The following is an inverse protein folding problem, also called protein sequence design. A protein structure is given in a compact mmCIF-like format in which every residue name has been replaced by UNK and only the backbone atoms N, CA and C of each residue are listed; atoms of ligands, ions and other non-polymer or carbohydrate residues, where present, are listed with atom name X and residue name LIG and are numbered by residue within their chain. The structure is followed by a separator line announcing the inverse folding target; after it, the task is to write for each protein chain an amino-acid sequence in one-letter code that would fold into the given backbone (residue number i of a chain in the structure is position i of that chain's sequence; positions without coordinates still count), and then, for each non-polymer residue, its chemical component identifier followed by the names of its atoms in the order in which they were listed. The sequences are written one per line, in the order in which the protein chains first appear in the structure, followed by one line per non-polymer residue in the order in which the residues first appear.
data_IF_768829346311
#
_entry.id   IF_768829346311
#
_cell.length_a   1.000
_cell.length_b   1.000
_cell.length_c   1.000
_cell.angle_alpha   90.00
_cell.angle_beta   90.00
_cell.angle_gamma   90.00
#
_symmetry.space_group_name_H-M   'P 1'
#
loop_
_entity.id
_entity.type
_entity.pdbx_description
1 polymer ?
#
# COMPACT_ATOMS: atom_id res chain seq x y z
N UNK A 1 24.06 -43.70 -5.82
CA UNK A 1 23.51 -42.76 -7.08
C UNK A 1 23.89 -40.93 -6.24
N UNK A 2 24.51 -40.18 -6.91
CA UNK A 2 25.02 -39.12 -6.16
C UNK A 2 23.56 -37.88 -5.76
N UNK A 3 22.71 -38.02 -4.96
CA UNK A 3 21.51 -37.23 -4.52
C UNK A 3 22.38 -35.96 -4.77
N UNK A 4 21.46 -34.75 -5.67
CA UNK A 4 21.89 -33.12 -5.49
C UNK A 4 21.36 -33.13 -3.93
N UNK A 5 22.59 -32.58 -3.23
CA UNK A 5 22.05 -31.46 -2.48
C UNK A 5 21.10 -30.49 -2.25
N UNK A 6 20.03 -30.22 -1.45
CA UNK A 6 18.67 -29.41 -1.58
C UNK A 6 19.50 -28.00 -1.81
N UNK A 7 20.60 -27.65 -1.42
CA UNK A 7 20.85 -26.28 -1.45
C UNK A 7 21.86 -26.43 -3.03
N UNK A 8 21.99 -26.96 -3.70
CA UNK A 8 22.61 -27.46 -4.63
C UNK A 8 21.24 -27.21 -5.87
N UNK A 9 20.12 -27.65 -5.49
CA UNK A 9 18.97 -27.30 -6.22
C UNK A 9 18.03 -26.28 -6.18
N UNK A 10 18.22 -25.20 -4.43
CA UNK A 10 18.27 -23.95 -4.63
C UNK A 10 18.66 -23.50 -5.47
N UNK A 11 19.97 -23.53 -5.40
CA UNK A 11 21.01 -22.25 -6.30
C UNK A 11 20.37 -22.70 -8.27
N UNK A 12 20.26 -23.52 -8.61
CA UNK A 12 20.34 -23.89 -10.04
C UNK A 12 18.64 -22.96 -9.68
N UNK A 13 17.04 -23.66 -8.94
CA UNK A 13 16.38 -22.72 -8.92
C UNK A 13 16.42 -21.37 -9.34
N UNK A 14 16.99 -20.41 -8.74
CA UNK A 14 17.51 -18.97 -8.32
C UNK A 14 17.96 -18.83 -9.92
N UNK A 15 19.27 -19.84 -10.52
CA UNK A 15 19.42 -19.24 -11.72
C UNK A 15 18.42 -19.33 -12.93
N UNK A 16 17.87 -20.18 -12.86
CA UNK A 16 16.68 -20.70 -14.23
C UNK A 16 15.41 -19.96 -13.76
N UNK A 17 15.08 -19.06 -12.89
CA UNK A 17 14.02 -18.23 -12.39
C UNK A 17 14.72 -16.71 -13.33
N UNK A 18 15.52 -16.20 -12.86
CA UNK A 18 16.32 -15.63 -13.55
C UNK A 18 16.59 -15.26 -14.91
N UNK A 19 17.02 -16.58 -15.78
CA UNK A 19 16.96 -16.76 -16.91
C UNK A 19 15.54 -16.79 -17.39
N UNK A 20 14.32 -17.34 -17.07
CA UNK A 20 12.81 -17.14 -17.71
C UNK A 20 12.71 -15.19 -17.67
N UNK A 21 12.68 -15.39 -16.85
CA UNK A 21 12.57 -13.14 -16.64
C UNK A 21 13.31 -12.65 -17.16
N UNK A 22 14.40 -12.76 -17.98
CA UNK A 22 15.26 -12.23 -19.08
C UNK A 22 14.07 -12.57 -20.29
N UNK A 23 14.25 -13.59 -20.25
CA UNK A 23 13.09 -14.59 -21.53
C UNK A 23 11.77 -13.42 -21.87
N UNK A 24 11.30 -13.74 -20.48
CA UNK A 24 9.51 -12.88 -20.42
C UNK A 24 9.58 -11.48 -20.87
N UNK A 25 10.46 -10.94 -20.00
CA UNK A 25 11.29 -9.53 -20.67
C UNK A 25 11.85 -9.36 -22.32
N UNK A 26 12.00 -10.06 -22.99
CA UNK A 26 12.43 -10.44 -24.30
C UNK A 26 11.32 -10.79 -25.19
N UNK A 27 10.07 -11.55 -24.45
CA UNK A 27 8.81 -11.22 -24.94
C UNK A 27 7.63 -10.03 -25.10
N UNK A 28 7.84 -9.92 -23.97
CA UNK A 28 7.15 -8.41 -23.54
C UNK A 28 7.57 -7.52 -24.99
N UNK A 29 8.62 -7.24 -25.71
CA UNK A 29 8.93 -6.16 -26.70
C UNK A 29 8.52 -6.52 -27.88
N UNK A 30 8.27 -8.06 -28.20
CA UNK A 30 8.05 -8.81 -29.10
C UNK A 30 6.52 -8.70 -29.31
N UNK A 31 5.61 -8.59 -27.71
CA UNK A 31 4.32 -9.07 -27.87
C UNK A 31 3.67 -9.99 -28.99
N UNK A 32 2.74 -9.51 -29.46
CA UNK A 32 2.10 -10.60 -30.81
C UNK A 32 2.86 -11.00 -31.49
N UNK A 33 3.89 -10.39 -32.20
CA UNK A 33 5.09 -11.23 -33.13
C UNK A 33 6.80 -11.85 -32.48
N UNK A 34 5.97 -12.38 -31.48
CA UNK A 34 6.73 -13.13 -30.70
C UNK A 34 7.49 -14.49 -31.41
N UNK A 35 8.84 -14.28 -31.52
CA UNK A 35 9.38 -15.41 -32.45
C UNK A 35 9.03 -16.82 -31.67
N UNK A 36 8.73 -17.52 -32.67
CA UNK A 36 8.67 -19.41 -32.17
C UNK A 36 9.88 -20.18 -31.35
N UNK A 37 11.31 -19.74 -31.47
CA UNK A 37 12.45 -19.93 -30.60
C UNK A 37 12.10 -19.45 -29.56
N UNK A 38 11.74 -17.91 -29.00
CA UNK A 38 11.58 -17.35 -27.94
C UNK A 38 10.24 -18.36 -27.24
N UNK A 39 9.49 -18.56 -27.99
CA UNK A 39 8.18 -19.45 -27.01
C UNK A 39 8.96 -20.28 -26.43
N UNK A 40 9.21 -21.60 -27.56
CA UNK A 40 9.71 -22.80 -27.19
C UNK A 40 11.20 -22.51 -26.00
N UNK A 41 11.75 -21.72 -25.82
CA UNK A 41 13.01 -21.15 -25.05
C UNK A 41 12.30 -21.10 -23.54
N UNK A 42 11.13 -20.22 -23.49
CA UNK A 42 10.89 -20.13 -22.23
C UNK A 42 9.62 -21.31 -22.06
N UNK A 43 9.12 -22.35 -22.87
CA UNK A 43 8.68 -23.51 -22.67
C UNK A 43 9.55 -24.70 -21.73
N UNK A 44 11.00 -24.31 -22.40
CA UNK A 44 11.63 -25.52 -22.09
C UNK A 44 12.19 -24.75 -20.43
N UNK A 45 12.57 -23.67 -20.52
CA UNK A 45 12.63 -23.57 -19.02
C UNK A 45 11.65 -23.26 -17.72
N UNK A 46 9.97 -23.58 -18.41
CA UNK A 46 9.65 -23.55 -17.14
C UNK A 46 9.51 -25.02 -16.90
N UNK A 47 9.68 -25.77 -17.98
CA UNK A 47 9.48 -27.55 -17.88
C UNK A 47 10.60 -27.70 -16.87
N UNK A 48 11.91 -27.19 -16.82
CA UNK A 48 13.03 -27.26 -16.43
C UNK A 48 13.04 -26.72 -14.75
N UNK A 49 12.21 -25.63 -14.59
CA UNK A 49 12.16 -25.53 -13.36
C UNK A 49 10.88 -26.32 -12.08
N UNK A 50 9.58 -26.69 -13.45
CA UNK A 50 8.90 -27.73 -12.53
C UNK A 50 9.73 -29.05 -12.08
N UNK A 51 10.89 -29.71 -13.09
CA UNK A 51 11.36 -30.49 -12.72
C UNK A 51 12.30 -30.81 -11.30
N UNK A 52 12.70 -29.09 -11.42
CA UNK A 52 13.48 -28.90 -10.17
C UNK A 52 12.75 -28.90 -8.60
N UNK A 53 11.55 -28.23 -9.03
CA UNK A 53 10.56 -27.96 -7.29
C UNK A 53 10.11 -29.17 -7.37
N UNK A 54 9.27 -30.52 -8.24
CA UNK A 54 9.12 -31.47 -7.95
C UNK A 54 10.31 -32.19 -7.02
N UNK A 55 11.81 -32.46 -7.82
CA UNK A 55 13.25 -32.54 -6.80
C UNK A 55 12.94 -32.07 -4.94
N UNK A 56 12.60 -30.97 -5.19
CA UNK A 56 12.70 -30.71 -4.12
C UNK A 56 11.54 -30.60 -3.07
N UNK A 57 10.34 -31.16 -3.35
CA UNK A 57 9.12 -31.26 -3.14
C UNK A 57 9.72 -33.12 -2.12
N UNK A 58 10.10 -34.01 -2.99
CA UNK A 58 10.51 -35.33 -2.82
C UNK A 58 11.50 -35.64 -2.38
N UNK A 59 12.67 -34.68 -1.93
CA UNK A 59 13.76 -34.53 -1.21
C UNK A 59 13.64 -35.28 0.31
N UNK A 60 14.09 -36.48 0.73
CA UNK A 60 13.57 -36.91 2.31
C UNK A 60 14.61 -35.56 3.09
N UNK A 61 13.60 -35.36 4.30
CA UNK A 61 14.27 -34.50 5.38
C UNK A 61 15.20 -35.72 6.13
N UNK A 62 16.28 -35.00 5.88
CA UNK A 62 17.44 -35.69 6.91
C UNK A 62 17.30 -35.85 8.42
N UNK A 63 17.10 -37.01 8.88
CA UNK A 63 16.92 -36.81 10.55
C UNK A 63 18.36 -36.55 10.84
N UNK A 64 18.08 -36.21 12.24
CA UNK A 64 19.13 -35.44 13.13
C UNK A 64 20.22 -36.09 13.92
N UNK A 65 21.30 -36.34 13.75
CA UNK A 65 21.91 -37.04 14.32
C UNK A 65 22.27 -36.21 15.51
N UNK A 66 21.71 -36.62 17.09
CA UNK A 66 21.67 -36.07 18.28
C UNK A 66 23.27 -36.47 18.93
N UNK A 67 23.97 -35.21 18.78
CA UNK A 67 24.80 -34.72 20.00
C UNK A 67 25.85 -33.77 19.14
N UNK A 68 24.96 -32.19 19.69
CA UNK A 68 25.48 -30.85 19.96
C UNK A 68 24.88 -30.21 20.13
N UNK A 69 23.39 -30.54 20.99
CA UNK A 69 22.02 -29.48 21.28
C UNK A 69 22.31 -28.80 22.44
N UNK A 70 23.42 -28.37 22.58
CA UNK A 70 23.86 -26.94 23.51
C UNK A 70 24.72 -25.99 23.34
N UNK A 71 24.54 -25.65 22.21
CA UNK A 71 25.51 -24.35 21.54
C UNK A 71 24.29 -23.77 20.59
N UNK A 72 23.85 -24.59 19.86
CA UNK A 72 22.53 -23.90 18.74
C UNK A 72 21.46 -23.80 18.76
N UNK A 73 20.60 -23.86 20.57
CA UNK A 73 18.97 -23.54 20.41
C UNK A 73 18.76 -22.27 20.51
N UNK A 74 19.89 -21.71 19.83
CA UNK A 74 19.82 -20.06 20.15
C UNK A 74 19.72 -19.27 19.02
N UNK A 75 19.88 -20.01 18.05
CA UNK A 75 19.38 -19.77 16.29
C UNK A 75 18.38 -20.65 15.26
N UNK A 76 16.82 -20.24 15.54
CA UNK A 76 16.45 -20.50 14.01
C UNK A 76 16.11 -21.65 14.16
N UNK A 77 14.80 -22.11 14.73
CA UNK A 77 13.85 -23.21 13.94
C UNK A 77 12.44 -22.54 13.87
N UNK A 78 12.01 -22.31 13.00
CA UNK A 78 10.37 -21.16 13.19
C UNK A 78 10.15 -19.79 13.15
N UNK A 79 10.76 -18.85 12.37
CA UNK A 79 10.93 -17.87 12.10
C UNK A 79 9.91 -18.04 10.86
N UNK A 80 8.19 -17.66 11.36
CA UNK A 80 7.96 -17.11 9.69
C UNK A 80 8.62 -16.13 9.27
N UNK A 81 8.81 -16.41 7.24
CA UNK A 81 9.22 -14.83 6.96
C UNK A 81 8.45 -13.65 7.01
N UNK A 82 9.50 -13.08 8.25
CA UNK A 82 9.18 -11.49 8.60
C UNK A 82 9.83 -10.83 8.13
N UNK A 83 8.92 -10.25 7.63
CA UNK A 83 9.22 -9.06 6.07
C UNK A 83 9.95 -7.62 6.93
N UNK A 84 9.69 -7.59 8.10
CA UNK A 84 10.22 -6.14 8.51
C UNK A 84 11.13 -6.84 9.80
N UNK A 85 12.32 -6.93 9.84
CA UNK A 85 13.55 -7.46 10.91
C UNK A 85 13.18 -6.23 12.41
N UNK A 86 13.55 -6.94 13.17
CA UNK A 86 13.57 -5.73 14.34
C UNK A 86 14.62 -4.79 14.21
N UNK A 87 15.60 -4.85 13.53
CA UNK A 87 15.81 -3.14 12.80
C UNK A 87 15.02 -2.01 12.73
N UNK A 88 14.11 -3.02 11.18
CA UNK A 88 13.44 -1.87 10.98
C UNK A 88 12.32 -1.59 11.36
N UNK A 89 11.82 -2.49 12.69
CA UNK A 89 10.64 -2.15 13.87
C UNK A 89 11.50 -0.98 14.38
N UNK A 90 12.79 -0.92 14.85
CA UNK A 90 13.40 0.26 15.86
C UNK A 90 13.45 1.77 15.49
N UNK A 91 13.89 1.29 13.86
CA UNK A 91 13.85 2.81 12.95
C UNK A 91 12.31 2.95 12.84
N UNK A 92 11.02 2.25 12.49
CA UNK A 92 9.83 2.96 12.71
C UNK A 92 9.31 3.20 13.94
N UNK A 93 9.80 2.78 15.17
CA UNK A 93 9.42 2.94 16.20
C UNK A 93 9.88 4.25 16.51
N UNK A 94 11.10 4.78 16.89
CA UNK A 94 11.88 6.03 16.75
C UNK A 94 11.77 7.24 15.86
N UNK A 95 10.69 6.95 14.35
CA UNK A 95 10.87 7.80 13.48
C UNK A 95 9.48 8.43 14.03
N UNK A 96 8.62 7.20 14.52
CA UNK A 96 7.05 7.77 14.99
C UNK A 96 7.58 8.61 16.13
N UNK A 97 8.32 8.38 16.91
CA UNK A 97 8.54 8.52 18.27
C UNK A 97 8.92 10.42 18.17
N UNK A 98 9.85 10.30 17.14
CA UNK A 98 10.17 11.58 16.56
C UNK A 98 9.44 12.76 15.61
N UNK A 99 7.80 11.88 15.47
CA UNK A 99 7.19 12.77 14.57
C UNK A 99 7.46 12.42 13.06
N UNK A 100 8.87 12.14 12.67
CA UNK A 100 9.33 11.75 11.79
C UNK A 100 8.81 10.37 10.72
N UNK A 101 7.65 10.59 11.06
CA UNK A 101 6.90 9.38 10.23
C UNK A 101 5.35 9.80 9.94
N UNK A 102 5.07 9.18 8.32
CA UNK A 102 4.02 10.00 8.16
C UNK A 102 3.03 9.32 7.06
N UNK A 103 1.98 8.69 8.04
CA UNK A 103 0.79 7.56 7.59
C UNK A 103 0.42 7.98 6.05
N UNK A 104 0.29 7.22 5.34
CA UNK A 104 -0.45 7.46 4.11
C UNK A 104 -1.98 6.42 4.11
N UNK A 105 -3.11 6.50 4.13
CA UNK A 105 -4.01 5.74 4.49
C UNK A 105 -4.63 5.61 3.09
N UNK A 106 -5.12 4.08 2.79
CA UNK A 106 -5.96 3.86 1.78
C UNK A 106 -7.48 3.24 1.91
N UNK A 107 -7.91 2.78 1.40
CA UNK A 107 -9.40 2.57 1.46
C UNK A 107 -9.57 1.22 2.71
N UNK A 108 -8.73 0.19 2.60
CA UNK A 108 -8.32 -1.03 2.98
C UNK A 108 -7.63 -0.67 4.43
N UNK A 109 -7.79 0.37 5.10
CA UNK A 109 -8.11 0.92 6.23
C UNK A 109 -8.90 0.24 7.22
N UNK A 110 -10.05 0.68 6.55
CA UNK A 110 -11.54 0.28 6.91
C UNK A 110 -12.46 -0.18 6.53
N UNK A 111 -11.74 -1.15 5.44
CA UNK A 111 -12.66 -2.64 5.10
C UNK A 111 -13.61 -2.67 5.46
N UNK A 112 -13.76 -3.01 6.92
CA UNK A 112 -15.09 -3.59 7.72
C UNK A 112 -16.34 -2.68 7.94
N UNK A 113 -15.97 -1.67 7.47
CA UNK A 113 -17.12 -0.49 7.49
C UNK A 113 -17.44 -0.22 6.32
N UNK A 114 -16.12 0.32 4.96
CA UNK A 114 -16.46 0.64 4.02
C UNK A 114 -16.29 -0.55 3.27
N UNK A 115 -17.55 0.02 1.98
CA UNK A 115 -17.24 -0.97 0.90
C UNK A 115 -15.74 -0.64 0.05
N UNK A 116 -15.29 -1.56 -0.44
CA UNK A 116 -14.30 -1.48 -0.98
C UNK A 116 -14.49 -1.05 -2.59
N UNK A 117 -13.03 -0.68 -3.22
CA UNK A 117 -13.33 0.16 -4.38
C UNK A 117 -13.89 -0.57 -5.41
N UNK A 118 -13.57 -2.40 -5.61
CA UNK A 118 -14.74 -3.47 -6.02
C UNK A 118 -15.42 -3.34 -5.95
N UNK A 119 -15.98 -3.21 -4.77
CA UNK A 119 -17.55 -3.78 -4.16
C UNK A 119 -18.24 -2.74 -4.77
N UNK A 120 -17.84 -1.69 -4.25
CA UNK A 120 -18.46 -0.50 -5.09
C UNK A 120 -18.88 -0.24 -6.60
N UNK A 121 -17.57 -0.28 -7.14
CA UNK A 121 -17.77 -0.50 -8.53
C UNK A 121 -18.48 -1.88 -9.13
N UNK A 122 -18.66 -3.10 -8.38
CA UNK A 122 -19.37 -3.87 -9.39
C UNK A 122 -20.93 -3.44 -8.87
N UNK A 123 -21.05 -3.21 -7.86
CA UNK A 123 -22.64 -3.01 -7.00
C UNK A 123 -22.98 -1.90 -8.63
N UNK A 124 -22.27 -0.66 -8.72
CA UNK A 124 -22.54 0.34 -9.78
C UNK A 124 -23.07 -0.61 -11.50
N UNK A 125 -21.97 -1.41 -11.17
CA UNK A 125 -21.91 -2.35 -12.92
C UNK A 125 -22.92 -2.31 -13.22
N UNK A 126 -23.43 -3.82 -11.69
CA UNK A 126 -24.69 -4.61 -12.00
C UNK A 126 -26.12 -3.33 -11.89
N UNK A 127 -26.16 -2.62 -10.81
CA UNK A 127 -27.49 -1.42 -10.90
C UNK A 127 -27.76 -0.70 -12.24
N UNK A 128 -26.08 -0.65 -13.07
CA UNK A 128 -26.59 0.68 -14.25
C UNK A 128 -26.30 -0.09 -15.61
N UNK A 129 -25.87 -1.72 -15.62
CA UNK A 129 -25.62 -2.62 -16.63
C UNK A 129 -24.57 -1.99 -17.58
N UNK A 130 -23.47 -2.22 -16.76
CA UNK A 130 -22.19 -1.46 -17.53
C UNK A 130 -21.53 -2.41 -18.50
N UNK A 131 -21.24 -1.68 -19.70
CA UNK A 131 -21.11 -3.13 -20.48
C UNK A 131 -19.85 -3.34 -20.72
N UNK A 132 -19.19 -3.54 -20.16
CA UNK A 132 -17.12 -4.10 -20.24
C UNK A 132 -17.13 -4.80 -19.31
N UNK A 133 -16.05 -5.59 -19.06
CA UNK A 133 -15.62 -7.02 -18.55
C UNK A 133 -15.05 -6.68 -17.06
N UNK A 134 -14.66 -5.45 -17.08
CA UNK A 134 -13.91 -4.97 -16.28
C UNK A 134 -14.42 -4.01 -15.05
N UNK A 135 -15.60 -4.57 -14.86
CA UNK A 135 -17.51 -4.25 -13.67
C UNK A 135 -16.33 -3.55 -12.38
N UNK A 136 -15.63 -4.40 -11.88
CA UNK A 136 -14.87 -3.92 -10.35
C UNK A 136 -13.63 -3.01 -11.07
N UNK A 137 -13.06 -2.48 -11.86
CA UNK A 137 -12.27 -1.38 -12.00
C UNK A 137 -13.66 -0.19 -11.62
N UNK A 138 -13.51 0.58 -10.27
CA UNK A 138 -14.02 1.75 -9.73
C UNK A 138 -13.52 2.69 -11.07
N UNK A 139 -12.86 3.39 -10.83
CA UNK A 139 -12.68 4.99 -11.79
C UNK A 139 -13.56 4.34 -13.41
N UNK A 140 -12.88 3.53 -13.80
CA UNK A 140 -14.21 2.83 -15.07
C UNK A 140 -15.53 2.97 -15.49
N UNK A 141 -15.83 2.23 -13.62
CA UNK A 141 -17.91 2.17 -13.71
C UNK A 141 -17.79 3.44 -13.56
N UNK A 142 -16.91 4.52 -12.52
CA UNK A 142 -17.31 5.76 -12.22
C UNK A 142 -17.25 6.78 -13.52
N UNK A 143 -16.46 6.66 -15.24
CA UNK A 143 -16.28 7.40 -15.78
C UNK A 143 -18.16 7.14 -16.56
N UNK A 144 -18.22 5.78 -16.37
CA UNK A 144 -19.44 5.64 -16.80
C UNK A 144 -20.63 6.11 -16.94
N UNK A 145 -20.71 5.82 -15.50
CA UNK A 145 -21.89 6.79 -14.84
C UNK A 145 -21.64 8.34 -15.13
N UNK A 146 -20.48 8.73 -15.18
CA UNK A 146 -20.23 10.32 -15.10
C UNK A 146 -21.17 10.62 -17.07
N UNK A 147 -20.89 9.46 -17.90
CA UNK A 147 -21.08 9.80 -18.96
C UNK A 147 -22.65 9.52 -19.29
N UNK A 148 -23.21 8.40 -17.98
CA UNK A 148 -24.16 7.96 -19.04
C UNK A 148 -25.74 8.35 -18.36
N UNK A 149 -25.22 9.05 -16.77
CA UNK A 149 -26.60 9.56 -15.62
C UNK A 149 -25.64 11.02 -15.95
N UNK A 150 -24.89 11.60 -15.05
CA UNK A 150 -24.43 13.21 -14.97
C UNK A 150 -23.56 13.18 -14.41
N UNK A 151 -22.36 13.93 -14.86
CA UNK A 151 -20.72 14.21 -14.36
C UNK A 151 -20.27 14.45 -12.92
N UNK A 152 -21.27 14.98 -11.84
CA UNK A 152 -21.26 14.40 -10.23
C UNK A 152 -21.96 13.54 -10.26
N UNK A 153 -22.53 12.42 -10.67
CA UNK A 153 -23.10 11.76 -9.58
C UNK A 153 -22.36 10.49 -9.12
N UNK A 154 -21.35 10.10 -9.80
CA UNK A 154 -20.53 9.18 -9.04
C UNK A 154 -20.04 9.76 -7.89
N UNK A 155 -19.47 10.91 -7.67
CA UNK A 155 -19.08 11.56 -6.09
C UNK A 155 -20.04 12.42 -5.41
N UNK A 156 -21.33 12.51 -5.85
CA UNK A 156 -22.74 12.88 -4.85
C UNK A 156 -23.18 11.32 -4.39
N UNK A 157 -23.29 10.30 -5.41
CA UNK A 157 -23.39 8.67 -5.04
C UNK A 157 -22.94 8.23 -3.70
N UNK A 158 -21.03 8.23 -3.67
CA UNK A 158 -20.33 8.25 -2.73
C UNK A 158 -20.70 8.91 -1.58
N UNK A 159 -20.60 10.44 -1.73
CA UNK A 159 -21.29 11.58 -0.72
C UNK A 159 -22.50 11.07 0.17
N UNK A 160 -23.60 10.48 -0.50
CA UNK A 160 -24.72 9.83 0.15
C UNK A 160 -24.50 8.12 0.32
N UNK A 161 -24.09 7.50 0.02
CA UNK A 161 -23.62 6.03 0.59
C UNK A 161 -23.01 7.14 1.69
N UNK A 162 -21.95 7.69 1.93
CA UNK A 162 -21.27 8.24 3.16
C UNK A 162 -21.77 8.85 4.45
N UNK A 163 -22.55 9.43 3.88
CA UNK A 163 -24.18 9.91 5.22
C UNK A 163 -24.91 9.14 5.51
N UNK A 164 -25.43 7.95 4.94
CA UNK A 164 -25.73 6.47 5.07
C UNK A 164 -25.36 5.41 6.08
N UNK A 165 -23.85 5.76 5.87
CA UNK A 165 -23.13 4.59 6.60
C UNK A 165 -23.92 4.05 8.41
N UNK A 166 -24.30 2.81 8.35
CA UNK A 166 -24.80 2.56 9.75
C UNK A 166 -23.55 2.41 10.62
N UNK A 167 -22.80 1.88 10.21
CA UNK A 167 -21.66 1.66 11.20
C UNK A 167 -20.30 2.84 10.84
N UNK A 168 -19.73 2.82 11.80
CA UNK A 168 -18.95 3.62 12.28
C UNK A 168 -17.96 3.45 13.03
N UNK A 169 -16.34 3.89 12.98
CA UNK A 169 -14.67 3.28 13.86
C UNK A 169 -15.48 3.55 15.30
N UNK A 170 -14.99 2.50 16.39
CA UNK A 170 -15.36 3.10 17.68
C UNK A 170 -13.96 3.72 18.40
N UNK A 171 -13.62 4.60 18.20
CA UNK A 171 -12.84 5.15 18.57
C UNK A 171 -12.64 5.38 20.29
N UNK A 172 -13.47 5.07 20.50
CA UNK A 172 -12.86 4.30 22.23
C UNK A 172 -12.13 2.50 22.40
N UNK A 173 -11.99 1.88 21.33
CA UNK A 173 -11.39 0.80 21.53
C UNK A 173 -9.88 1.10 20.84
N UNK A 174 -8.83 1.35 21.53
CA UNK A 174 -7.76 1.21 21.36
C UNK A 174 -7.05 0.61 20.35
N UNK A 175 -7.41 -0.57 19.87
CA UNK A 175 -7.29 -1.49 19.00
C UNK A 175 -7.65 -0.95 17.21
N UNK A 176 -8.98 0.19 17.63
CA UNK A 176 -9.10 0.59 16.12
C UNK A 176 -8.09 0.92 15.70
N UNK A 177 -8.04 0.70 14.22
CA UNK A 177 -6.77 1.38 13.32
C UNK A 177 -6.43 2.91 13.58
N UNK A 178 -7.74 3.87 13.23
CA UNK A 178 -7.88 5.15 13.29
C UNK A 178 -7.45 5.68 14.62
N UNK A 179 -8.05 4.82 15.43
CA UNK A 179 -8.27 5.34 16.89
C UNK A 179 -6.68 5.50 17.89
N UNK A 180 -5.90 4.30 17.23
CA UNK A 180 -4.42 3.83 17.23
C UNK A 180 -3.51 4.42 16.83
N UNK A 181 -3.74 4.85 15.70
CA UNK A 181 -3.04 5.95 14.51
C UNK A 181 -2.91 7.02 14.87
N UNK A 182 -4.17 7.85 15.97
CA UNK A 182 -4.71 9.13 16.44
C UNK A 182 -3.19 9.32 17.44
N UNK A 183 -3.22 8.24 17.99
CA UNK A 183 -2.08 8.16 19.52
C UNK A 183 -1.25 8.21 19.23
N UNK A 184 -0.77 8.35 18.20
CA UNK A 184 0.59 8.29 18.14
C UNK A 184 1.30 9.96 17.84
N UNK A 185 2.46 10.57 18.03
CA UNK A 185 2.55 11.99 18.26
C UNK A 185 3.25 12.22 16.48
N UNK A 186 2.24 12.16 15.40
CA UNK A 186 2.47 12.98 14.50
C UNK A 186 1.59 13.98 13.95
N UNK A 187 2.38 14.42 13.57
CA UNK A 187 1.53 16.17 12.35
C UNK A 187 1.27 16.36 11.84
N UNK A 188 0.90 15.04 10.99
CA UNK A 188 0.81 14.95 9.65
C UNK A 188 0.60 13.46 9.13
N UNK A 189 -0.97 13.32 8.35
CA UNK A 189 -1.51 12.06 7.91
C UNK A 189 -2.10 12.39 6.72
N UNK A 190 -1.74 11.94 5.38
CA UNK A 190 -2.30 11.97 4.16
C UNK A 190 -3.01 10.70 3.81
N UNK A 191 -4.05 10.63 3.13
CA UNK A 191 -5.33 10.21 3.47
C UNK A 191 -6.14 9.74 1.79
N UNK A 192 -5.94 8.73 1.18
CA UNK A 192 -6.87 8.80 -0.32
C UNK A 192 -8.26 8.20 -0.34
N UNK A 193 -8.41 8.34 0.73
CA UNK A 193 -10.19 8.02 1.18
C UNK A 193 -10.59 9.48 0.98
N UNK A 194 -11.90 9.25 0.51
CA UNK A 194 -13.17 10.54 0.71
C UNK A 194 -14.12 10.80 2.39
N UNK A 195 -13.63 9.61 2.99
CA UNK A 195 -14.23 9.59 4.78
C UNK A 195 -13.34 10.97 5.24
N UNK A 196 -14.01 10.83 6.55
CA UNK A 196 -13.11 11.94 7.81
C UNK A 196 -12.93 10.93 8.85
N UNK A 197 -12.51 9.83 8.68
CA UNK A 197 -12.42 8.75 9.87
C UNK A 197 -11.19 9.14 10.59
N UNK A 198 -10.55 9.47 10.03
CA UNK A 198 -8.99 9.76 10.92
C UNK A 198 -9.01 11.07 11.29
N UNK A 199 -9.53 12.48 10.79
CA UNK A 199 -9.82 13.25 11.25
C UNK A 199 -10.53 13.13 12.49
N UNK A 200 -11.52 12.50 12.68
CA UNK A 200 -12.70 12.25 13.68
C UNK A 200 -11.71 11.43 14.69
N UNK A 201 -11.15 10.81 14.77
CA UNK A 201 -10.29 10.09 15.40
C UNK A 201 -9.32 10.73 15.81
N UNK A 202 -8.51 12.04 15.60
CA UNK A 202 -7.52 12.85 15.96
C UNK A 202 -8.54 13.66 16.93
N UNK A 203 -9.71 14.00 16.62
CA UNK A 203 -10.24 15.32 17.75
C UNK A 203 -10.58 14.61 18.70
N UNK A 204 -11.43 13.22 18.74
CA UNK A 204 -11.81 12.66 19.87
C UNK A 204 -10.60 11.68 20.77
N UNK A 205 -9.15 12.32 20.48
CA UNK A 205 -8.28 12.44 21.03
C UNK A 205 -7.52 13.45 21.69
N UNK A 206 -8.60 14.49 21.69
CA UNK A 206 -8.46 16.56 22.21
C UNK A 206 -7.27 16.61 21.27
N UNK A 207 -7.11 16.60 19.67
CA UNK A 207 -6.36 17.38 19.14
C UNK A 207 -7.26 18.52 18.50
N UNK A 208 -6.11 19.18 18.06
CA UNK A 208 -6.44 20.33 17.46
C UNK A 208 -6.97 19.94 15.54
N UNK A 209 -7.40 18.62 15.24
CA UNK A 209 -7.04 18.55 14.08
C UNK A 209 -7.55 19.69 12.95
N UNK A 210 -6.66 19.82 11.95
CA UNK A 210 -7.49 20.66 11.01
C UNK A 210 -7.58 19.62 9.06
N UNK A 211 -8.75 19.27 8.60
CA UNK A 211 -8.43 18.41 7.32
C UNK A 211 -8.06 19.75 6.05
N UNK A 212 -7.71 18.83 5.19
CA UNK A 212 -6.90 19.63 4.18
C UNK A 212 -7.13 18.82 3.01
N UNK A 213 -7.41 19.61 1.52
CA UNK A 213 -7.99 18.75 0.58
C UNK A 213 -6.22 19.19 -0.44
N UNK A 214 -6.09 18.58 -1.58
CA UNK A 214 -5.62 18.24 -2.69
C UNK A 214 -6.43 19.68 -3.68
N UNK A 215 -5.82 20.66 -3.93
CA UNK A 215 -6.42 21.79 -4.76
C UNK A 215 -6.12 21.95 -6.06
N UNK A 216 -6.58 20.77 -6.72
CA UNK A 216 -5.83 19.92 -8.11
C UNK A 216 -6.54 20.22 -9.38
N UNK A 217 -7.53 21.34 -9.08
CA UNK A 217 -8.35 21.71 -10.11
C UNK A 217 -9.44 23.23 -10.05
N UNK A 218 -9.61 23.81 -10.61
CA UNK A 218 -9.77 24.95 -10.57
C UNK A 218 -11.46 25.41 -10.16
N UNK A 219 -12.38 24.41 -8.97
CA UNK A 219 -13.22 24.61 -8.35
C UNK A 219 -13.08 24.76 -7.23
N UNK A 220 -11.99 24.14 -6.65
CA UNK A 220 -11.24 24.41 -5.51
C UNK A 220 -10.08 25.06 -4.94
N UNK A 221 -9.52 25.69 -6.31
CA UNK A 221 -8.14 26.11 -6.34
C UNK A 221 -8.14 27.51 -4.91
N UNK A 222 -8.99 28.15 -5.48
CA UNK A 222 -9.26 29.37 -4.52
C UNK A 222 -9.69 29.53 -2.67
N UNK A 223 -9.98 27.83 -2.42
CA UNK A 223 -10.14 27.88 -1.69
C UNK A 223 -9.19 27.89 0.03
N UNK A 224 -9.49 28.33 0.87
CA UNK A 224 -8.33 28.81 2.21
C UNK A 224 -7.87 26.89 2.35
N UNK A 225 -6.56 27.36 2.94
CA UNK A 225 -5.73 25.95 3.06
C UNK A 225 -5.06 26.49 4.28
N UNK A 226 -4.74 25.78 5.19
CA UNK A 226 -4.02 25.77 6.45
C UNK A 226 -2.29 26.16 6.05
N UNK A 227 -1.79 25.42 5.11
CA UNK A 227 -0.70 25.85 4.17
C UNK A 227 -0.35 27.05 3.14
N UNK A 228 -1.44 28.04 3.45
CA UNK A 228 -1.58 29.19 2.82
C UNK A 228 -0.10 30.14 3.54
N UNK A 229 0.20 31.36 2.94
CA UNK A 229 0.88 32.48 3.41
C UNK A 229 -0.35 32.88 4.33
N UNK A 230 0.08 33.14 5.73
CA UNK A 230 -0.76 34.14 6.95
C UNK A 230 -1.56 32.87 7.46
N UNK A 231 -1.37 31.56 7.12
CA UNK A 231 -1.85 30.53 8.25
C UNK A 231 -1.53 30.63 9.35
N UNK A 232 -2.30 30.67 10.58
CA UNK A 232 -1.93 30.88 11.87
C UNK A 232 -1.98 29.45 12.29
N UNK A 233 -2.00 28.12 11.63
CA UNK A 233 -2.44 27.14 12.19
C UNK A 233 -0.71 26.65 12.14
N UNK A 234 -0.23 26.26 13.69
CA UNK A 234 0.90 25.77 13.54
C UNK A 234 0.83 24.08 13.56
N UNK A 235 1.30 23.74 12.53
CA UNK A 235 0.94 21.91 12.60
C UNK A 235 2.19 21.35 13.10
N UNK A 236 1.35 20.55 14.19
CA UNK A 236 2.46 20.10 15.52
C UNK A 236 1.57 18.79 15.78
N UNK A 237 2.16 17.60 16.48
CA UNK A 237 1.16 16.49 17.04
C UNK A 237 0.33 16.60 18.02
N UNK A 238 0.10 18.05 18.29
CA UNK A 238 -1.09 19.04 18.73
C UNK A 238 -2.53 18.83 18.09
N UNK A 239 -1.53 19.80 17.10
CA UNK A 239 -2.70 20.25 15.83
C UNK A 239 -2.29 19.44 14.60
N UNK A 240 -2.75 18.24 14.50
CA UNK A 240 -2.32 17.87 13.34
C UNK A 240 -3.10 17.82 12.18
N UNK A 241 -2.47 17.77 10.86
CA UNK A 241 -3.24 17.46 9.71
C UNK A 241 -3.19 16.59 8.91
N UNK A 242 -4.83 16.14 8.68
CA UNK A 242 -5.20 15.46 7.76
C UNK A 242 -5.47 15.94 6.24
N UNK A 243 -4.50 15.30 5.39
CA UNK A 243 -4.62 15.81 4.25
C UNK A 243 -4.85 15.07 2.97
N UNK A 244 -6.22 15.02 2.52
CA UNK A 244 -7.14 14.50 1.48
C UNK A 244 -6.21 14.40 0.12
N UNK A 245 -5.91 13.93 -0.59
CA UNK A 245 -5.11 13.48 -1.66
C UNK A 245 -6.04 13.91 -2.81
N UNK A 246 -7.28 13.34 -2.88
CA UNK A 246 -8.13 12.64 -3.73
C UNK A 246 -9.26 13.08 -2.98
N UNK A 247 -9.55 14.21 -2.62
CA UNK A 247 -10.66 14.89 -2.07
C UNK A 247 -11.26 14.24 -1.28
N UNK A 248 -12.82 14.60 -0.95
CA UNK A 248 -13.18 14.65 0.57
C UNK A 248 -15.25 14.49 0.21
N UNK A 249 -15.56 13.52 0.74
CA UNK A 249 -17.04 13.29 0.50
C UNK A 249 -18.11 14.22 0.68
N UNK A 250 -17.81 15.47 1.70
CA UNK A 250 -18.05 17.06 1.88
C UNK A 250 -18.27 17.51 0.79
N UNK A 251 -17.61 17.78 0.07
CA UNK A 251 -17.17 18.22 -1.68
C UNK A 251 -16.74 17.41 -2.41
N UNK A 252 -18.01 17.38 -2.97
CA UNK A 252 -17.72 16.05 -4.14
C UNK A 252 -16.73 16.55 -5.40
N UNK A 253 -17.33 17.71 -5.61
CA UNK A 253 -15.65 18.79 -6.66
C UNK A 253 -14.93 18.42 -6.42
N UNK A 254 -13.87 18.16 -5.62
CA UNK A 254 -12.74 17.76 -5.00
C UNK A 254 -12.02 16.18 -5.08
N UNK A 255 -13.52 15.61 -5.70
CA UNK A 255 -13.05 14.10 -5.51
C UNK A 255 -12.27 13.64 -7.18
N UNK A 256 -11.36 13.27 -6.97
CA UNK A 256 -10.43 12.00 -8.08
C UNK A 256 -11.34 10.78 -7.99
N UNK A 257 -12.09 10.28 -8.58
CA UNK A 257 -12.94 9.10 -8.83
C UNK A 257 -12.84 8.50 -10.16
N UNK A 258 -12.99 9.39 -11.42
CA UNK A 258 -13.56 8.53 -12.75
C UNK A 258 -11.82 8.94 -13.49
N UNK A 259 -11.81 7.68 -14.41
CA UNK A 259 -10.26 7.80 -15.11
C UNK A 259 -10.18 8.97 -15.75
N UNK A 260 -11.32 9.90 -16.17
CA UNK A 260 -10.64 11.38 -16.74
C UNK A 260 -10.46 12.11 -15.18
N UNK A 261 -11.00 12.04 -14.87
CA UNK A 261 -10.46 12.69 -12.92
C UNK A 261 -9.16 12.75 -12.82
N UNK A 262 -8.93 10.98 -12.70
CA UNK A 262 -7.24 10.55 -12.58
C UNK A 262 -6.09 11.15 -13.08
N UNK A 263 -6.44 11.34 -14.42
CA UNK A 263 -5.48 11.19 -15.84
C UNK A 263 -5.58 12.98 -15.54
N UNK A 264 -6.60 13.63 -15.40
CA UNK A 264 -6.39 14.96 -15.43
C UNK A 264 -5.64 15.70 -13.86
N UNK A 265 -6.02 14.95 -12.89
CA UNK A 265 -4.98 14.75 -11.42
C UNK A 265 -3.48 14.83 -11.50
N UNK A 266 -3.33 13.54 -12.40
CA UNK A 266 -1.86 13.70 -12.32
C UNK A 266 -1.33 14.55 -13.44
N UNK A 267 -1.97 15.05 -14.70
CA UNK A 267 -1.46 15.91 -15.64
C UNK A 267 -1.52 17.80 -14.85
N UNK A 268 -2.17 17.71 -14.20
CA UNK A 268 -2.24 19.05 -13.14
C UNK A 268 -0.97 18.55 -12.25
N UNK A 269 -0.72 18.16 -11.12
CA UNK A 269 0.36 17.94 -10.65
C UNK A 269 1.36 17.88 -10.98
N UNK A 270 1.65 17.59 -11.99
CA UNK A 270 2.87 16.97 -13.07
C UNK A 270 3.56 18.27 -13.66
N UNK A 271 2.44 19.42 -14.16
CA UNK A 271 2.90 20.68 -14.69
C UNK A 271 2.27 21.83 -13.84
N UNK A 272 2.14 21.62 -12.50
CA UNK A 272 2.25 22.63 -11.29
C UNK A 272 2.71 21.89 -10.18
N UNK A 273 3.76 21.83 -10.17
CA UNK A 273 4.15 21.29 -8.67
C UNK A 273 3.64 22.50 -7.47
N UNK A 274 2.99 23.01 -7.51
CA UNK A 274 2.37 24.21 -6.37
C UNK A 274 1.38 23.90 -6.07
N UNK A 275 0.76 22.96 -7.01
CA UNK A 275 -0.89 22.43 -6.30
C UNK A 275 -0.77 21.46 -4.98
N UNK A 276 0.93 20.49 -5.09
CA UNK A 276 0.76 19.82 -3.59
C UNK A 276 1.70 20.68 -3.13
N UNK A 277 1.35 21.16 -1.82
CA UNK A 277 1.99 21.94 -1.01
C UNK A 277 3.25 22.05 -0.35
N UNK A 278 4.25 22.57 -0.40
CA UNK A 278 5.59 22.43 0.35
C UNK A 278 5.56 21.52 1.50
N UNK A 279 4.75 21.93 2.30
CA UNK A 279 5.08 20.93 3.19
C UNK A 279 4.68 19.75 3.36
N UNK A 280 3.81 19.24 2.18
CA UNK A 280 3.27 17.72 2.24
C UNK A 280 4.43 17.19 1.24
N UNK A 281 5.19 18.04 0.40
CA UNK A 281 6.34 17.66 -0.41
C UNK A 281 7.61 16.79 0.60
N UNK A 282 7.78 17.83 1.42
CA UNK A 282 9.02 18.28 2.83
C UNK A 282 8.60 16.82 3.42
N UNK A 283 7.18 16.51 3.70
CA UNK A 283 6.83 15.18 4.29
C UNK A 283 7.02 13.72 3.46
N UNK A 284 6.84 13.86 1.99
CA UNK A 284 7.16 12.62 1.35
C UNK A 284 8.32 12.55 0.82
N UNK A 285 9.47 13.63 1.31
CA UNK A 285 10.69 13.70 1.09
C UNK A 285 11.83 12.98 2.19
N UNK A 286 11.23 14.00 3.44
CA UNK A 286 11.96 13.30 4.62
C UNK A 286 11.49 12.63 5.84
N UNK A 287 10.03 12.20 5.70
CA UNK A 287 9.78 11.07 6.97
C UNK A 287 9.84 9.93 6.00
N UNK A 288 9.36 9.09 6.90
CA UNK A 288 9.39 7.57 6.91
C UNK A 288 8.08 7.57 6.55
N UNK A 289 7.48 6.89 5.08
CA UNK A 289 6.59 6.54 4.88
C UNK A 289 5.56 4.96 5.71
N UNK A 290 4.51 5.21 5.64
CA UNK A 290 3.86 4.17 6.34
C UNK A 290 2.63 4.17 5.62
N UNK A 291 2.37 3.26 4.53
CA UNK A 291 1.53 2.85 3.63
C UNK A 291 0.47 1.90 4.00
N UNK A 292 -0.65 2.38 4.62
CA UNK A 292 -2.10 1.46 5.16
C UNK A 292 -3.06 1.05 4.23
N UNK A 293 -3.22 -0.02 4.19
CA UNK A 293 -4.88 -0.07 3.55
C UNK A 293 -4.76 0.29 2.15
N UNK A 294 -3.64 -0.10 1.60
CA UNK A 294 -3.31 0.49 -0.37
C UNK A 294 -3.47 -1.70 -1.26
N UNK A 295 -3.69 -1.68 -2.12
CA UNK A 295 -3.59 -3.21 -2.63
C UNK A 295 -2.38 -2.39 -3.51
N UNK A 296 -1.43 -3.33 -3.82
CA UNK A 296 -0.24 -3.03 -4.61
C UNK A 296 -0.66 -3.30 -6.20
N UNK A 297 -1.54 -4.18 -5.82
CA UNK A 297 -2.25 -4.30 -7.71
C UNK A 297 -2.75 -2.93 -8.02
N UNK A 298 -3.36 -2.24 -7.12
CA UNK A 298 -4.12 -0.94 -7.71
C UNK A 298 -3.06 0.01 -8.69
N UNK A 299 -3.24 -0.07 -9.50
CA UNK A 299 -2.40 1.01 -10.80
C UNK A 299 -2.48 2.59 -10.24
N UNK A 300 -3.57 3.11 -9.82
CA UNK A 300 -3.25 4.26 -9.25
C UNK A 300 -2.64 4.51 -7.94
N UNK A 301 -2.45 3.36 -6.83
CA UNK A 301 -1.65 3.73 -6.18
C UNK A 301 -0.02 3.59 -6.60
N UNK A 302 0.12 2.74 -7.49
CA UNK A 302 1.49 2.90 -8.06
C UNK A 302 1.66 3.63 -8.96
N UNK A 303 0.83 4.17 -9.73
CA UNK A 303 0.93 5.71 -10.66
C UNK A 303 1.16 6.90 -9.23
N UNK A 304 0.65 7.15 -8.29
CA UNK A 304 0.55 8.07 -7.38
C UNK A 304 2.31 7.80 -6.92
N UNK A 305 2.89 6.56 -6.42
CA UNK A 305 3.81 6.14 -5.86
C UNK A 305 5.04 6.66 -6.82
N UNK A 306 5.19 6.36 -8.18
CA UNK A 306 5.89 6.67 -8.96
C UNK A 306 6.40 8.05 -9.69
N UNK A 307 4.58 8.65 -9.16
CA UNK A 307 4.44 10.29 -10.35
C UNK A 307 4.63 10.83 -9.27
N UNK A 308 4.17 10.72 -7.81
CA UNK A 308 3.96 11.98 -7.04
C UNK A 308 5.74 11.22 -5.96
N UNK A 309 5.71 10.30 -5.45
CA UNK A 309 7.14 9.87 -4.48
C UNK A 309 8.15 9.55 -4.68
N UNK A 310 8.32 9.06 -5.99
CA UNK A 310 9.71 8.59 -6.98
C UNK A 310 9.98 9.93 -7.22
N UNK A 311 9.44 10.71 -7.95
CA UNK A 311 9.37 12.11 -8.86
C UNK A 311 10.56 12.87 -7.98
N UNK A 312 9.91 13.11 -6.61
CA UNK A 312 10.58 14.04 -5.50
C UNK A 312 11.98 14.06 -5.13
N UNK A 313 12.87 13.85 -5.96
CA UNK A 313 14.66 13.32 -5.59
C UNK A 313 15.18 12.25 -5.32
N UNK A 314 16.08 11.69 -5.50
CA UNK A 314 16.37 9.85 -4.78
C UNK A 314 17.60 10.44 -4.16
N UNK A 315 17.79 11.42 -3.48
CA UNK A 315 19.11 11.83 -2.46
C UNK A 315 18.79 11.37 -0.89
N UNK A 316 17.42 11.48 -0.82
CA UNK A 316 17.70 11.03 1.10
C UNK A 316 16.44 9.54 0.95
N UNK A 317 17.04 8.60 0.91
CA UNK A 317 15.92 7.51 1.01
C UNK A 317 15.91 7.08 2.70
N UNK A 318 14.85 7.22 2.88
CA UNK A 318 14.14 7.33 4.02
C UNK A 318 13.22 5.77 3.95
N UNK A 319 13.01 5.02 5.18
CA UNK A 319 12.64 3.56 4.99
C UNK A 319 10.93 3.96 5.08
N UNK A 320 10.10 3.39 3.47
CA UNK A 320 8.91 3.51 3.35
C UNK A 320 8.54 1.73 3.73
N UNK A 321 7.56 1.82 4.53
CA UNK A 321 7.13 0.51 4.95
C UNK A 321 5.61 0.82 4.36
N UNK A 322 5.28 -0.68 3.68
CA UNK A 322 3.84 -0.97 3.09
C UNK A 322 3.15 -2.34 3.84
N UNK A 323 2.22 -2.41 4.15
CA UNK A 323 1.25 -3.25 4.80
C UNK A 323 0.41 -3.77 3.70
N UNK A 324 0.71 -5.07 3.59
CA UNK A 324 -0.01 -6.31 2.37
C UNK A 324 -0.57 -7.16 2.42
N UNK A 325 -1.64 -7.32 2.63
CA UNK A 325 -1.75 -8.93 2.50
C UNK A 325 -1.25 -9.29 0.99
N UNK A 326 -0.47 -10.78 1.00
CA UNK A 326 -0.39 -11.44 0.39
C UNK A 326 -1.81 -11.68 -1.08
N UNK A 327 -1.29 -11.14 -2.27
CA UNK A 327 -2.36 -11.70 -3.70
C UNK A 327 -2.55 -13.09 -3.40
N UNK A 328 -3.98 -13.73 -3.99
CA UNK A 328 -4.15 -15.26 -3.66
C UNK A 328 -3.05 -15.81 -5.12
N UNK A 329 -2.68 -16.56 -5.38
CA UNK A 329 -2.42 -17.39 -7.00
C UNK A 329 -3.09 -17.82 -7.60
N UNK A 330 -3.60 -17.25 -8.69
CA UNK A 330 -4.53 -17.79 -9.57
C UNK A 330 -4.75 -19.35 -9.44
N UNK A 331 -6.43 -19.40 -9.32
CA UNK A 331 -6.25 -20.97 -9.41
C UNK A 331 -5.75 -21.93 -10.26
N UNK A 332 -5.11 -23.35 -10.11
CA UNK A 332 -4.83 -23.77 -10.90
C UNK A 332 -3.49 -23.34 -11.95
N UNK A 333 -2.64 -22.19 -11.19
CA UNK A 333 -1.76 -22.15 -12.19
C UNK A 333 -0.62 -22.56 -12.03
N UNK A 334 -0.60 -23.26 -10.86
CA UNK A 334 1.13 -23.51 -10.19
C UNK A 334 1.58 -22.50 -9.45
N UNK A 335 1.01 -21.53 -9.62
CA UNK A 335 2.07 -20.45 -8.37
C UNK A 335 1.80 -20.52 -7.43
N UNK A 336 3.13 -20.51 -6.07
CA UNK A 336 3.02 -20.22 -4.93
C UNK A 336 2.69 -18.82 -4.42
N UNK A 337 1.95 -19.46 -3.05
CA UNK A 337 1.38 -17.88 -2.63
C UNK A 337 3.36 -17.32 -1.91
N UNK A 338 4.59 -17.98 -2.31
CA UNK A 338 5.55 -17.49 -1.58
C UNK A 338 6.69 -17.05 -3.04
N UNK A 339 5.61 -17.40 -4.49
CA UNK A 339 6.37 -16.63 -5.50
C UNK A 339 5.64 -15.27 -5.91
N UNK A 340 4.61 -15.29 -5.53
CA UNK A 340 3.50 -14.02 -5.38
C UNK A 340 4.27 -13.19 -4.51
N UNK A 341 4.65 -13.41 -2.98
CA UNK A 341 5.21 -12.32 -2.25
C UNK A 341 6.88 -11.88 -2.65
N UNK A 342 7.46 -13.19 -3.50
CA UNK A 342 8.94 -12.67 -3.89
C UNK A 342 8.66 -11.35 -4.73
N UNK A 343 7.15 -11.48 -6.14
CA UNK A 343 7.45 -10.55 -7.09
C UNK A 343 7.13 -8.89 -6.79
N UNK A 344 6.51 -9.14 -5.59
CA UNK A 344 6.33 -7.86 -5.06
C UNK A 344 7.17 -7.17 -4.04
N UNK A 345 8.16 -7.92 -3.74
CA UNK A 345 9.11 -7.81 -2.88
C UNK A 345 10.56 -7.54 -3.93
N UNK A 346 10.79 -7.49 -4.67
CA UNK A 346 11.41 -7.80 -6.25
C UNK A 346 10.68 -6.30 -6.64
N UNK A 347 9.54 -6.16 -6.88
CA UNK A 347 9.11 -5.41 -7.99
C UNK A 347 9.32 -4.06 -7.29
N UNK A 348 9.23 -3.93 -5.49
CA UNK A 348 9.11 -3.03 -4.97
C UNK A 348 10.52 -2.52 -4.22
N UNK A 349 11.60 -3.54 -3.92
CA UNK A 349 12.48 -3.20 -3.64
C UNK A 349 13.54 -2.21 -4.40
N UNK A 350 13.32 -1.68 -5.99
CA UNK A 350 13.65 -0.81 -6.60
C UNK A 350 12.98 0.86 -5.91
N UNK A 351 12.09 0.76 -5.25
CA UNK A 351 11.80 2.19 -4.59
C UNK A 351 11.70 2.14 -3.34
N UNK A 352 12.84 1.13 -2.48
CA UNK A 352 13.21 0.98 -0.92
C UNK A 352 11.82 0.95 -0.53
N UNK A 353 10.90 0.42 -0.08
CA UNK A 353 10.05 -0.12 0.60
C UNK A 353 10.02 -1.79 0.80
N UNK A 354 9.73 -1.35 2.24
CA UNK A 354 10.01 -2.94 2.90
C UNK A 354 8.02 -3.26 3.54
N UNK A 355 7.74 -4.26 2.54
CA UNK A 355 6.61 -4.84 2.80
C UNK A 355 6.45 -5.26 4.44
N UNK A 356 5.42 -5.29 4.46
CA UNK A 356 4.97 -6.11 5.53
C UNK A 356 3.73 -7.27 5.33
N UNK A 357 3.85 -8.62 5.21
CA UNK A 357 3.03 -9.17 4.98
C UNK A 357 2.05 -9.59 6.03
N UNK A 358 0.73 -9.36 5.89
CA UNK A 358 -0.32 -9.21 6.73
C UNK A 358 -1.47 -8.14 6.80
N UNK A 359 -2.63 -8.06 7.22
CA UNK A 359 -4.03 -7.34 7.28
C UNK A 359 -3.36 -6.15 8.02
N UNK A 360 -3.65 -5.00 7.17
CA UNK A 360 -3.59 -3.52 8.34
C UNK A 360 -4.10 -3.50 9.51
N UNK A 361 -5.01 -4.67 10.11
CA UNK A 361 -5.71 -4.75 11.34
C UNK A 361 -4.32 -5.67 12.28
N UNK A 362 -3.56 -6.45 11.61
CA UNK A 362 -2.77 -7.24 12.34
C UNK A 362 -1.39 -6.40 12.18
N UNK A 363 -0.99 -5.50 11.50
CA UNK A 363 -0.04 -4.66 11.97
C UNK A 363 0.03 -3.65 12.59
N UNK A 364 -1.23 -3.19 12.81
CA UNK A 364 -2.28 -2.15 14.06
C UNK A 364 -1.53 -2.67 15.29
N UNK A 365 -1.69 -4.19 15.23
CA UNK A 365 -1.82 -4.92 16.84
C UNK A 365 -0.88 -4.86 17.08
N UNK A 366 0.27 -5.42 16.17
CA UNK A 366 1.94 -5.31 16.01
C UNK A 366 2.51 -4.43 16.80
N UNK A 367 2.08 -3.07 15.77
CA UNK A 367 2.73 -1.66 16.31
C UNK A 367 2.27 -1.15 17.01
N UNK A 368 1.30 -1.53 17.85
CA UNK A 368 0.74 -0.92 19.22
C UNK A 368 1.28 -2.28 19.85
N UNK A 369 1.44 -3.20 19.97
CA UNK A 369 2.59 -3.44 21.24
C UNK A 369 3.78 -3.41 21.23
N UNK A 370 4.23 -3.64 19.82
CA UNK A 370 6.33 -3.13 19.80
C UNK A 370 6.21 -1.86 20.67
N UNK A 371 5.34 -0.68 19.84
CA UNK A 371 4.86 0.51 20.63
C UNK A 371 4.84 0.75 22.14
N UNK A 372 3.74 -0.01 23.05
CA UNK A 372 4.18 0.11 24.31
C UNK A 372 5.16 -0.61 25.06
N UNK A 373 5.74 -1.64 24.10
CA UNK A 373 7.27 -1.63 25.12
C UNK A 373 8.25 -0.80 24.43
N UNK A 374 8.25 0.01 23.74
CA UNK A 374 9.43 1.07 23.30
C UNK A 374 8.54 1.90 24.27
N UNK A 375 7.19 2.29 24.58
CA UNK A 375 7.70 3.58 25.18
C UNK A 375 8.40 3.39 26.83
N UNK A 376 7.66 1.92 27.08
CA UNK A 376 8.20 1.33 28.72
C UNK A 376 9.38 1.47 29.22
N UNK A 377 9.91 1.23 27.98
CA UNK A 377 11.93 1.17 27.89
C UNK A 377 12.51 2.23 27.91
N UNK A 378 11.42 3.49 27.72
CA UNK A 378 11.99 4.88 27.02
C UNK A 378 11.60 5.86 28.16
N UNK A 379 10.77 5.66 28.93
CA UNK A 379 10.42 6.62 29.97
C UNK A 379 11.71 6.88 30.93
N UNK A 380 11.33 7.93 31.34
CA UNK A 380 12.40 8.60 32.05
C UNK A 380 11.62 8.27 33.35
N UNK A 381 12.54 7.40 34.52
CA UNK A 381 12.20 7.04 35.77
C UNK A 381 11.89 8.61 36.63
#
# INVERSE_FOLDING_TARGET
MSGRSVESIQRELKTRYRNLDELLERQAKFGINTPLDLINQIHDEREAIAGLEELLKTAPAAEPAVEASQTAERRGRGAALQTLDDRDWDNLLRRIKDGNCTPFLGPGLGADILPSDREMAQAWAAEHRYPLLDGDNLPRVAQFLAITRDAAFPAEDIARRWQTLKTRPNFREATEPHSFLAGLPLPLYITTNYDDFMFQALNYRLRKASRELCRWNNYIRDLPSVFDPGSTVEISPASPVVYHLFGHAELPESMVLTEDEYLDFLVNISRDQTIIPRRIQKALVNTSLLFIGYELTDWRFRVLFRGLIASLERSLRRTRVAIQLAPQPPENSGITADHVRWYFEDYLAKDDVRIYWGSSLDFIKELHRRWTEFNERNEPA
#
